data_IF_277522890578
#
_entry.id   IF_277522890578
#
_cell.length_a   1.000
_cell.length_b   1.000
_cell.length_c   1.000
_cell.angle_alpha   90.00
_cell.angle_beta   90.00
_cell.angle_gamma   90.00
#
_symmetry.space_group_name_H-M   'P 1'
#
loop_
_entity.id
_entity.type
_entity.pdbx_description
1 polymer ?
#
# COMPACT_ATOMS: atom_id res chain seq x y z
N UNK A 1 -10.24 -6.37 3.26
CA UNK A 1 -9.57 -5.25 3.01
C UNK A 1 -8.08 -5.90 2.70
N UNK A 2 -7.02 -4.86 1.69
CA UNK A 2 -5.86 -4.85 2.13
C UNK A 2 -5.37 -3.91 2.09
N UNK A 3 -4.23 -3.30 3.23
CA UNK A 3 -3.83 -2.03 3.64
C UNK A 3 -2.73 -1.67 3.35
N UNK A 4 -1.58 -1.09 3.16
CA UNK A 4 -0.55 -0.68 3.09
C UNK A 4 -0.34 0.07 3.66
N UNK A 5 0.16 0.48 4.67
CA UNK A 5 0.65 1.05 5.78
C UNK A 5 2.01 2.12 5.64
N UNK A 6 2.07 3.00 6.07
CA UNK A 6 3.23 3.83 5.86
C UNK A 6 3.89 4.20 7.64
N UNK A 7 4.90 4.50 8.11
CA UNK A 7 5.36 5.00 9.09
C UNK A 7 4.43 6.32 9.59
N UNK A 8 4.02 6.36 11.00
CA UNK A 8 3.11 7.56 10.88
C UNK A 8 4.25 9.03 10.60
N UNK A 9 3.82 9.81 9.68
CA UNK A 9 3.91 10.93 9.49
C UNK A 9 3.70 12.18 10.51
N UNK A 10 4.97 12.54 10.76
CA UNK A 10 4.36 13.93 11.15
C UNK A 10 4.35 15.26 10.72
N UNK A 11 4.04 16.02 11.00
CA UNK A 11 3.56 17.07 10.10
C UNK A 11 4.41 17.96 8.74
N UNK A 12 5.34 17.83 9.20
CA UNK A 12 6.45 18.27 8.42
C UNK A 12 6.78 16.94 7.27
N UNK A 13 6.86 16.00 7.39
CA UNK A 13 7.29 15.04 6.52
C UNK A 13 5.37 14.99 5.51
N UNK A 14 4.20 15.14 6.20
CA UNK A 14 3.14 15.34 5.65
C UNK A 14 3.59 16.37 4.61
N UNK A 15 3.66 17.53 5.22
CA UNK A 15 4.17 18.54 4.10
C UNK A 15 4.89 18.56 2.79
N UNK A 16 6.13 17.72 3.33
CA UNK A 16 7.03 17.41 2.22
C UNK A 16 6.44 16.29 1.04
N UNK A 17 5.51 14.94 1.76
CA UNK A 17 4.93 14.38 0.78
C UNK A 17 3.99 14.72 -0.43
N UNK A 18 2.97 16.47 0.54
CA UNK A 18 2.46 16.84 -0.53
C UNK A 18 3.23 17.28 -0.87
N UNK A 19 4.15 18.30 -1.12
CA UNK A 19 5.00 18.98 -2.21
C UNK A 19 4.97 17.89 -3.16
N UNK A 20 5.63 16.91 -2.62
CA UNK A 20 6.62 15.98 -3.97
C UNK A 20 5.08 15.16 -4.43
N UNK A 21 3.96 15.09 -4.20
CA UNK A 21 2.52 14.95 -4.93
C UNK A 21 2.06 15.98 -5.78
N UNK A 22 2.42 16.92 -5.72
CA UNK A 22 1.94 18.03 -6.50
C UNK A 22 3.01 18.29 -7.57
N UNK A 23 4.36 18.17 -7.23
CA UNK A 23 5.36 18.30 -8.30
C UNK A 23 5.26 16.69 -8.94
N UNK A 24 4.62 15.79 -8.67
CA UNK A 24 3.85 14.58 -9.54
C UNK A 24 3.10 14.79 -10.47
N UNK A 25 2.24 15.45 -9.86
CA UNK A 25 0.92 15.90 -10.37
C UNK A 25 1.07 16.95 -11.53
N UNK A 26 1.98 17.56 -11.52
CA UNK A 26 2.89 18.68 -12.45
C UNK A 26 3.31 18.01 -13.24
N UNK A 27 4.05 17.35 -12.98
CA UNK A 27 4.92 16.26 -14.49
C UNK A 27 4.23 15.34 -14.85
N UNK A 28 2.98 14.43 -14.31
CA UNK A 28 2.47 14.39 -14.95
C UNK A 28 1.61 15.26 -16.18
N UNK A 29 1.10 15.62 -15.60
CA UNK A 29 0.23 16.96 -16.53
C UNK A 29 1.13 17.47 -17.60
N UNK A 30 2.43 17.97 -17.38
CA UNK A 30 3.21 18.87 -18.70
C UNK A 30 4.45 17.98 -19.61
N UNK A 31 5.09 16.78 -18.71
CA UNK A 31 5.78 16.11 -19.50
C UNK A 31 5.21 14.59 -19.23
N UNK A 32 4.53 14.03 -19.01
CA UNK A 32 4.04 13.07 -18.91
C UNK A 32 4.14 11.93 -18.06
N UNK A 33 3.70 10.64 -17.73
CA UNK A 33 4.23 9.62 -16.60
C UNK A 33 5.56 9.53 -16.64
N UNK A 34 6.40 9.84 -17.40
CA UNK A 34 7.99 9.25 -16.95
C UNK A 34 8.77 10.09 -16.67
N UNK A 35 8.56 11.27 -16.80
CA UNK A 35 9.03 12.55 -16.36
C UNK A 35 8.50 12.44 -14.82
N UNK A 36 6.98 12.28 -14.43
CA UNK A 36 6.82 12.12 -12.91
C UNK A 36 6.95 10.87 -12.38
N UNK A 37 7.28 9.82 -12.69
CA UNK A 37 7.92 8.68 -11.83
C UNK A 37 9.86 8.57 -11.27
N UNK A 38 10.31 9.62 -12.53
CA UNK A 38 11.37 9.97 -12.43
C UNK A 38 11.69 10.51 -10.82
N UNK A 39 10.69 10.93 -10.21
CA UNK A 39 10.92 11.68 -8.45
C UNK A 39 10.94 10.68 -8.16
N UNK A 40 10.70 9.28 -8.36
CA UNK A 40 10.37 8.15 -7.21
C UNK A 40 11.11 7.17 -7.19
N UNK A 41 11.32 6.69 -8.67
CA UNK A 41 12.75 5.37 -8.95
C UNK A 41 13.48 5.29 -8.55
N UNK A 42 14.41 6.50 -8.30
CA UNK A 42 15.77 6.19 -7.27
C UNK A 42 15.44 5.29 -5.74
N UNK A 43 14.63 5.76 -5.19
CA UNK A 43 14.45 5.32 -4.14
C UNK A 43 13.13 4.13 -3.76
N UNK A 44 12.38 3.58 -4.78
CA UNK A 44 11.96 2.53 -5.08
C UNK A 44 12.44 1.34 -4.63
N UNK A 45 11.83 0.46 -4.41
CA UNK A 45 12.39 -0.89 -3.77
C UNK A 45 12.36 -1.40 -5.77
N UNK A 46 13.48 -2.26 -6.10
CA UNK A 46 13.86 -2.40 -7.24
C UNK A 46 12.50 -2.97 -8.48
N UNK A 47 11.72 -4.27 -7.18
CA UNK A 47 10.17 -4.44 -8.48
C UNK A 47 9.54 -3.35 -7.86
N UNK A 48 9.09 -2.52 -7.29
CA UNK A 48 8.19 -1.79 -7.47
C UNK A 48 8.61 -0.50 -8.85
N UNK A 49 9.76 -0.27 -8.90
CA UNK A 49 9.99 0.27 -9.89
C UNK A 49 9.89 -0.50 -11.35
N UNK A 50 9.91 -1.75 -11.23
CA UNK A 50 9.80 -2.80 -12.76
C UNK A 50 8.49 -2.54 -13.09
N UNK A 51 7.29 -2.75 -11.73
CA UNK A 51 5.50 -2.80 -11.96
C UNK A 51 5.48 -1.41 -12.79
N UNK A 52 5.91 -0.42 -12.37
CA UNK A 52 5.88 1.15 -12.47
C UNK A 52 6.58 0.93 -13.80
N UNK A 53 7.09 0.82 -14.32
CA UNK A 53 8.32 0.96 -15.53
C UNK A 53 7.17 0.11 -16.75
N UNK A 54 6.65 -1.02 -15.84
CA UNK A 54 5.92 -2.28 -17.14
C UNK A 54 4.27 -0.83 -16.96
N UNK A 55 3.66 -0.37 -16.25
CA UNK A 55 2.11 0.02 -15.74
C UNK A 55 2.72 1.34 -16.91
N UNK A 56 3.69 2.18 -17.13
CA UNK A 56 3.48 3.60 -18.14
C UNK A 56 2.92 3.67 -19.39
N UNK A 57 3.16 2.50 -20.29
CA UNK A 57 2.95 2.55 -21.59
C UNK A 57 1.33 2.46 -21.90
N UNK A 58 0.63 2.14 -20.38
CA UNK A 58 -1.23 1.70 -20.62
C UNK A 58 -1.49 2.19 -19.10
N UNK A 59 -0.92 3.36 -18.56
CA UNK A 59 -1.47 4.00 -17.05
C UNK A 59 -2.00 5.64 -18.40
N UNK A 60 -2.73 6.20 -17.75
CA UNK A 60 -2.79 7.55 -18.47
C UNK A 60 -2.92 8.50 -16.94
N UNK A 61 -2.16 9.70 -17.43
CA UNK A 61 -1.98 10.73 -16.93
C UNK A 61 -2.04 11.52 -16.07
N UNK A 62 -3.77 11.74 -16.97
CA UNK A 62 -4.25 12.83 -16.02
C UNK A 62 -5.06 12.20 -15.07
N UNK A 63 -5.51 10.40 -15.08
CA UNK A 63 -5.53 9.87 -13.71
C UNK A 63 -5.19 9.80 -12.55
N UNK A 64 -3.08 9.61 -13.01
CA UNK A 64 -2.52 9.64 -11.77
C UNK A 64 -2.64 11.07 -11.62
N UNK A 65 -2.26 11.90 -12.50
CA UNK A 65 -1.95 13.25 -11.33
C UNK A 65 -3.48 13.60 -10.66
N UNK A 66 -4.45 12.91 -11.33
CA UNK A 66 -6.20 12.90 -9.89
C UNK A 66 -5.81 12.24 -8.76
N UNK A 67 -5.09 11.16 -9.01
CA UNK A 67 -4.92 10.57 -8.07
C UNK A 67 -3.66 10.53 -6.97
N UNK A 68 -3.04 11.58 -7.36
CA UNK A 68 -1.79 12.32 -6.07
C UNK A 68 -2.60 13.03 -5.79
N UNK A 69 -4.01 13.82 -5.92
CA UNK A 69 -4.37 14.57 -4.72
C UNK A 69 -4.98 13.51 -3.70
N UNK A 70 -4.10 12.46 -2.94
CA UNK A 70 -5.41 11.79 -2.12
C UNK A 70 -3.90 11.72 -1.56
N UNK A 71 -2.72 12.43 -1.96
CA UNK A 71 -1.76 12.29 -1.30
C UNK A 71 -1.83 13.50 -0.28
N UNK A 72 -2.75 14.54 -0.44
CA UNK A 72 -3.45 15.38 0.89
C UNK A 72 -4.37 15.27 1.87
N UNK A 73 -4.77 14.45 1.93
CA UNK A 73 -5.74 13.39 2.38
C UNK A 73 -4.88 12.78 3.60
N UNK A 74 -5.12 12.77 5.11
CA UNK A 74 -4.37 12.00 6.09
C UNK A 74 -5.63 10.59 6.50
N UNK A 75 -5.21 9.58 6.03
CA UNK A 75 -5.79 8.44 5.97
C UNK A 75 -5.90 8.49 7.83
N UNK A 76 -4.83 8.28 8.60
CA UNK A 76 -5.15 8.57 9.55
C UNK A 76 -4.06 9.12 10.81
N UNK A 77 -4.47 9.39 11.71
CA UNK A 77 -3.05 10.54 12.62
C UNK A 77 -2.53 9.56 13.53
N UNK A 78 -2.92 8.25 13.69
CA UNK A 78 -2.59 7.69 14.72
C UNK A 78 -3.12 5.66 14.28
N UNK A 79 -1.91 4.96 14.82
CA UNK A 79 -2.55 3.72 14.29
C UNK A 79 -3.68 3.38 15.51
N UNK A 80 -4.00 4.15 16.24
CA UNK A 80 -5.19 3.77 17.48
C UNK A 80 -6.62 4.00 16.66
N UNK A 81 -6.48 5.01 15.45
CA UNK A 81 -7.52 5.39 14.83
C UNK A 81 -8.01 3.59 14.15
N UNK A 82 -7.46 3.13 13.69
CA UNK A 82 -8.14 1.58 12.82
C UNK A 82 -8.60 0.77 13.98
N UNK A 83 -8.64 0.84 14.91
CA UNK A 83 -9.76 0.16 16.02
C UNK A 83 -10.99 0.54 15.80
N UNK A 84 -11.44 1.71 14.41
CA UNK A 84 -12.72 1.51 14.28
C UNK A 84 -13.54 0.76 13.46
N UNK A 85 -12.28 0.17 12.50
CA UNK A 85 -12.41 -0.81 11.20
C UNK A 85 -12.87 -2.03 11.31
N UNK A 86 -14.47 -2.47 11.04
CA UNK A 86 -14.50 -3.83 11.60
C UNK A 86 -14.37 -4.76 10.90
N UNK A 87 -13.91 -4.16 9.66
CA UNK A 87 -13.68 -5.00 8.02
C UNK A 87 -12.23 -6.13 8.37
N UNK A 88 -12.90 -7.25 8.30
CA UNK A 88 -11.59 -8.39 8.32
C UNK A 88 -10.48 -7.81 7.15
N UNK A 89 -9.02 -7.57 7.42
CA UNK A 89 -8.12 -6.98 6.81
C UNK A 89 -6.53 -7.80 7.35
N UNK A 90 -6.31 -8.70 6.14
CA UNK A 90 -4.40 -9.34 6.10
C UNK A 90 -3.68 -7.70 5.59
N UNK A 91 -2.57 -7.77 6.85
CA UNK A 91 -1.60 -6.71 6.74
C UNK A 91 -0.09 -7.87 6.02
N UNK A 92 0.19 -7.74 5.31
CA UNK A 92 1.39 -8.20 4.57
C UNK A 92 2.79 -6.80 4.51
N UNK A 93 3.66 -7.52 5.71
CA UNK A 93 4.62 -6.42 6.02
C UNK A 93 5.25 -5.91 4.88
N UNK A 94 6.05 -4.81 4.59
CA UNK A 94 7.06 -4.21 3.98
C UNK A 94 8.14 -4.61 4.26
N UNK A 95 9.46 -4.16 3.41
CA UNK A 95 11.31 -4.23 3.30
C UNK A 95 11.58 -2.95 3.06
N UNK A 96 11.39 -1.75 3.42
CA UNK A 96 11.56 -0.72 3.11
C UNK A 96 11.67 -0.11 4.62
N UNK A 97 12.58 1.14 4.62
CA UNK A 97 12.22 2.44 5.84
C UNK A 97 10.64 2.68 5.68
N UNK A 98 9.79 3.50 5.16
CA UNK A 98 8.97 3.84 5.06
C UNK A 98 7.93 2.65 5.60
N UNK A 99 8.37 1.69 5.26
CA UNK A 99 6.88 0.73 5.87
C UNK A 99 7.61 -0.82 6.98
N UNK A 100 8.39 -0.07 7.90
CA UNK A 100 8.66 -1.19 9.00
C UNK A 100 7.94 -2.36 8.89
N UNK A 101 8.77 -3.35 9.41
CA UNK A 101 7.82 -4.87 9.68
C UNK A 101 7.30 -4.87 11.09
N UNK A 102 7.84 -3.55 12.14
CA UNK A 102 7.14 -3.64 13.17
C UNK A 102 5.81 -3.02 13.07
N UNK A 103 5.46 -1.85 12.26
CA UNK A 103 4.52 -0.98 12.22
C UNK A 103 3.71 -1.93 11.50
N UNK A 104 4.07 -2.87 11.08
CA UNK A 104 2.84 -4.25 10.20
C UNK A 104 2.24 -5.03 11.29
N UNK A 105 2.85 -5.32 12.46
CA UNK A 105 2.65 -6.19 13.42
C UNK A 105 1.85 -4.97 14.09
N UNK A 106 1.70 -4.11 14.92
CA UNK A 106 1.05 -2.86 15.35
C UNK A 106 -0.12 -2.44 14.73
N UNK A 107 -0.23 -2.66 13.26
CA UNK A 107 -1.55 -2.51 13.10
C UNK A 107 -2.36 -3.78 13.05
N UNK A 108 -1.97 -4.97 12.69
CA UNK A 108 -2.58 -6.21 13.27
C UNK A 108 -2.91 -6.27 14.43
N UNK A 109 -2.04 -6.13 15.31
CA UNK A 109 -2.57 -5.60 16.44
C UNK A 109 -3.84 -5.26 17.18
N UNK A 110 -3.73 -4.03 16.49
CA UNK A 110 -4.88 -2.83 16.85
C UNK A 110 -6.05 -2.99 15.59
N UNK A 111 -6.19 -3.78 14.49
CA UNK A 111 -6.89 -4.39 13.85
C UNK A 111 -8.01 -5.14 14.75
N UNK A 112 -9.41 -4.31 14.75
CA UNK A 112 -10.23 -5.79 15.89
C UNK A 112 -10.07 -7.19 14.93
N UNK A 113 -10.54 -7.35 13.60
CA UNK A 113 -9.99 -8.25 12.63
C UNK A 113 -8.85 -8.59 11.48
N UNK A 114 -7.93 -7.95 12.09
CA UNK A 114 -6.22 -7.89 12.21
C UNK A 114 -6.08 -9.31 11.78
N UNK A 115 -5.64 -9.57 10.59
CA UNK A 115 -4.55 -10.87 10.37
C UNK A 115 -3.03 -10.37 9.53
N UNK A 116 -1.66 -10.38 10.35
CA UNK A 116 -0.70 -10.16 9.79
C UNK A 116 -0.34 -11.60 9.28
N UNK A 117 0.15 -11.59 7.71
CA UNK A 117 0.43 -12.57 7.02
C UNK A 117 1.82 -13.26 7.48
N UNK A 118 2.06 -14.56 7.39
CA UNK A 118 3.47 -14.98 7.79
C UNK A 118 4.30 -14.62 6.08
N UNK A 119 3.79 -14.20 5.48
CA UNK A 119 4.74 -13.88 3.89
C UNK A 119 4.62 -12.14 4.41
N UNK A 120 6.40 -11.69 4.12
CA UNK A 120 6.54 -10.19 4.20
C UNK A 120 7.06 -9.78 2.39
N UNK A 121 7.46 -9.01 2.07
CA UNK A 121 8.10 -8.11 0.82
C UNK A 121 9.70 -8.80 0.93
N UNK A 122 9.75 -9.08 -0.41
CA UNK A 122 11.06 -9.25 -0.45
C UNK A 122 12.15 -9.03 -1.78
N UNK A 123 13.26 -8.56 -0.96
CA UNK A 123 13.89 -7.95 -2.08
C UNK A 123 14.69 -9.46 -3.58
N UNK A 124 13.59 -10.67 -3.13
CA UNK A 124 14.01 -11.30 -4.10
C UNK A 124 13.43 -11.48 -5.02
N UNK A 125 11.60 -10.59 -4.65
CA UNK A 125 10.86 -10.82 -5.90
C UNK A 125 11.50 -9.50 -6.73
N UNK A 126 11.07 -10.30 -8.10
CA UNK A 126 11.55 -9.64 -9.10
C UNK A 126 10.67 -8.71 -10.11
N UNK A 127 9.38 -9.88 -10.43
CA UNK A 127 8.18 -8.93 -11.26
C UNK A 127 6.72 -9.78 -10.40
N UNK A 128 6.06 -9.49 -11.14
CA UNK A 128 4.17 -10.01 -10.32
C UNK A 128 3.91 -11.36 -10.42
N UNK A 129 4.43 -12.27 -11.03
CA UNK A 129 4.47 -13.73 -10.32
C UNK A 129 4.82 -14.30 -9.66
N UNK A 130 6.51 -13.51 -9.24
CA UNK A 130 6.88 -13.68 -7.88
C UNK A 130 6.55 -13.23 -6.58
N UNK A 131 5.63 -11.74 -6.31
CA UNK A 131 4.82 -11.67 -5.56
C UNK A 131 3.33 -12.17 -5.86
N UNK A 132 2.65 -12.90 -6.97
CA UNK A 132 1.56 -13.74 -6.80
C UNK A 132 1.47 -15.50 -6.27
N UNK A 133 2.74 -15.62 -6.63
CA UNK A 133 3.53 -16.75 -5.75
C UNK A 133 3.53 -16.75 -4.14
N UNK A 134 4.17 -15.77 -3.91
CA UNK A 134 4.37 -15.58 -2.52
C UNK A 134 3.23 -15.10 -1.37
N UNK A 135 2.37 -14.04 -2.47
CA UNK A 135 1.07 -13.52 -1.35
C UNK A 135 -0.21 -14.17 -1.55
N UNK A 136 -0.77 -14.95 -2.94
CA UNK A 136 -1.82 -15.69 -3.80
C UNK A 136 -1.99 -16.74 -2.70
N UNK A 137 -1.17 -17.62 -2.33
CA UNK A 137 -1.88 -18.62 -0.62
C UNK A 137 -2.26 -18.10 0.48
N UNK A 138 -1.61 -17.28 0.83
CA UNK A 138 -1.71 -16.11 2.21
C UNK A 138 -3.43 -15.36 2.01
N UNK A 139 -3.56 -14.73 0.77
CA UNK A 139 -4.42 -14.06 0.11
C UNK A 139 -5.92 -14.61 0.42
N UNK A 140 -5.99 -16.26 -0.72
CA UNK A 140 -6.62 -17.41 -0.67
C UNK A 140 -6.99 -17.95 0.74
N UNK A 141 -6.20 -18.27 1.81
CA UNK A 141 -6.57 -18.25 2.93
C UNK A 141 -7.28 -17.55 3.89
N UNK A 142 -6.77 -15.97 3.90
CA UNK A 142 -7.51 -15.49 4.46
C UNK A 142 -8.86 -15.10 3.89
N UNK A 143 -8.84 -14.93 2.48
CA UNK A 143 -10.67 -14.97 2.11
C UNK A 143 -11.46 -16.08 2.24
N UNK A 144 -10.86 -17.23 2.39
CA UNK A 144 -11.41 -18.52 2.89
C UNK A 144 -12.11 -18.20 4.37
N UNK A 145 -11.19 -18.13 5.05
CA UNK A 145 -11.23 -18.11 6.45
C UNK A 145 -12.60 -16.89 6.94
N UNK A 146 -12.30 -16.05 6.42
CA UNK A 146 -13.29 -14.79 6.64
C UNK A 146 -14.96 -15.03 5.64
N UNK A 147 -14.56 -15.40 4.50
CA UNK A 147 -16.32 -16.07 3.95
C UNK A 147 -17.02 -16.91 4.99
N UNK A 148 -16.22 -18.06 5.58
CA UNK A 148 -16.80 -19.02 6.20
C UNK A 148 -17.28 -18.34 7.65
N UNK A 149 -16.84 -17.34 8.20
CA UNK A 149 -17.14 -16.78 8.78
C UNK A 149 -18.37 -16.24 9.28
N UNK A 150 -18.32 -15.29 7.68
CA UNK A 150 -19.47 -14.45 7.63
C UNK A 150 -20.90 -14.92 7.18
N UNK A 151 -20.47 -16.34 6.74
CA UNK A 151 -22.10 -17.27 6.40
C UNK A 151 -21.87 -17.83 7.83
N UNK A 152 -21.54 -17.99 9.03
CA UNK A 152 -21.94 -18.36 10.49
C UNK A 152 -22.69 -17.23 10.93
N UNK A 153 -21.84 -16.09 11.06
CA UNK A 153 -22.53 -15.05 11.78
C UNK A 153 -24.27 -14.85 11.35
N UNK A 154 -24.62 -14.80 9.97
CA UNK A 154 -25.77 -14.85 9.80
C UNK A 154 -26.58 -16.34 9.62
N UNK A 155 -26.45 -17.16 10.50
CA UNK A 155 -27.48 -18.49 10.98
C UNK A 155 -27.21 -18.44 12.11
N UNK A 156 -27.73 -17.28 13.08
CA UNK A 156 -27.72 -17.70 14.57
C UNK A 156 -28.61 -16.42 14.58
#
# INVERSE_FOLDING_TARGET
>A
MVISAEAIEDDADKAADTDLMDRFAEHARSRGLQAAWELFIPDLQPLIANLVAEAIPRADAHSAAAAASIGHDRAFATVEDLRRIDTATLVIAGDDIRHPECLAHSLADVLPRGVLAEVSMSRQFVNAEDMAHAFGPAIENFLRRTSDRDTRVHKD
#
